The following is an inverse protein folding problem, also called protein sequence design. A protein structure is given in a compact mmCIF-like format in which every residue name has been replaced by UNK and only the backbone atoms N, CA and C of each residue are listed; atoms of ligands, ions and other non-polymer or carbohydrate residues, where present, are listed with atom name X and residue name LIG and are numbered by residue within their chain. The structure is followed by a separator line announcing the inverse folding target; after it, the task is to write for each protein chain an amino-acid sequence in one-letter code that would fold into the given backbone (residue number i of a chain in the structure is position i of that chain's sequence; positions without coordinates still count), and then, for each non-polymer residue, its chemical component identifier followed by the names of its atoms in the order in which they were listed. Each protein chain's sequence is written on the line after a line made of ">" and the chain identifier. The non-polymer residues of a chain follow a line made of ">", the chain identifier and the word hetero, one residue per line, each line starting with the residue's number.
data_IF_570596245711
#
_entry.id   IF_570596245711
#
_cell.length_a   1.000
_cell.length_b   1.000
_cell.length_c   1.000
_cell.angle_alpha   90.00
_cell.angle_beta   90.00
_cell.angle_gamma   90.00
#
_symmetry.space_group_name_H-M   'P 1'
#
loop_
_entity.id
_entity.type
_entity.pdbx_description
1 polymer ?
#
# COMPACT_ATOMS: atom_id res chain seq x y z
N UNK A 1 10.62 2.20 -35.93
CA UNK A 1 11.24 1.68 -34.99
C UNK A 1 12.32 2.07 -34.02
N UNK A 2 12.03 1.67 -32.75
CA UNK A 2 12.60 2.20 -31.15
C UNK A 2 11.55 3.75 -30.92
N UNK A 3 10.58 3.16 -30.01
CA UNK A 3 10.30 4.01 -29.12
C UNK A 3 9.45 3.64 -27.62
N UNK A 4 9.87 2.27 -27.68
CA UNK A 4 9.10 1.06 -26.64
C UNK A 4 10.02 1.11 -25.00
N UNK A 5 10.76 2.43 -24.78
CA UNK A 5 11.49 1.92 -23.34
C UNK A 5 11.50 2.54 -22.80
N UNK A 6 9.99 3.75 -21.89
CA UNK A 6 10.05 4.37 -21.01
C UNK A 6 8.59 3.88 -19.76
N UNK A 7 8.32 2.70 -20.25
CA UNK A 7 6.83 2.19 -19.46
C UNK A 7 7.51 0.89 -18.17
N UNK A 8 9.23 0.90 -18.53
CA UNK A 8 9.50 -0.15 -17.75
C UNK A 8 9.47 -0.12 -16.25
N UNK A 9 9.78 1.34 -15.37
CA UNK A 9 10.15 1.34 -14.54
C UNK A 9 9.58 2.13 -13.51
N UNK A 10 8.28 1.95 -13.51
CA UNK A 10 7.69 2.96 -11.96
C UNK A 10 6.35 2.63 -11.37
N UNK A 11 6.64 0.87 -11.41
CA UNK A 11 5.45 0.38 -10.85
C UNK A 11 5.25 -0.34 -9.31
N UNK A 12 6.37 -0.04 -8.55
CA UNK A 12 6.20 -0.75 -7.31
C UNK A 12 5.38 0.22 -6.26
N UNK A 13 4.54 1.19 -6.36
CA UNK A 13 4.54 2.38 -4.97
C UNK A 13 2.75 2.02 -4.67
N UNK A 14 2.30 2.41 -6.02
CA UNK A 14 0.56 2.23 -5.73
C UNK A 14 -0.38 1.42 -5.92
N UNK A 15 -0.14 -0.14 -5.76
CA UNK A 15 -1.22 -1.10 -5.37
C UNK A 15 -0.84 -1.70 -3.59
N UNK A 16 0.22 -0.98 -3.02
CA UNK A 16 0.78 -1.44 -1.61
C UNK A 16 1.26 -0.03 -1.25
N UNK A 17 -0.03 0.88 -0.97
CA UNK A 17 0.37 2.07 0.13
C UNK A 17 1.52 1.79 0.98
N UNK A 18 2.32 2.03 1.28
CA UNK A 18 3.07 2.31 2.11
C UNK A 18 4.21 3.57 1.63
N UNK A 19 4.20 4.64 2.25
CA UNK A 19 4.97 5.81 2.12
C UNK A 19 6.32 5.54 2.65
N UNK A 20 7.31 5.32 1.63
CA UNK A 20 8.78 5.60 2.46
C UNK A 20 9.46 6.87 1.74
N UNK A 21 9.58 7.59 2.28
CA UNK A 21 10.56 8.91 1.99
C UNK A 21 11.66 8.74 1.94
N UNK A 22 12.44 8.01 0.74
CA UNK A 22 13.77 7.75 0.69
C UNK A 22 14.55 8.81 -0.10
N UNK A 23 14.94 9.83 0.69
CA UNK A 23 15.99 11.21 0.20
C UNK A 23 17.53 10.60 -0.15
N UNK A 24 17.92 10.70 -1.19
CA UNK A 24 19.49 10.27 -1.08
C UNK A 24 20.00 11.23 -0.61
N UNK A 25 20.97 10.60 0.18
CA UNK A 25 22.20 11.43 0.53
C UNK A 25 23.40 11.39 -0.41
N UNK A 26 23.67 12.28 -0.55
CA UNK A 26 24.51 12.72 -1.48
C UNK A 26 26.45 12.97 -0.59
N UNK A 27 27.24 12.30 -1.58
CA UNK A 27 28.48 12.63 -0.79
C UNK A 27 28.98 13.67 -2.06
N UNK A 28 29.37 14.64 -0.84
CA UNK A 28 29.93 15.90 -1.35
C UNK A 28 31.93 15.53 -0.89
N UNK A 29 32.95 15.12 -2.18
CA UNK A 29 34.24 15.79 -1.82
C UNK A 29 34.45 17.16 -1.84
N UNK A 30 35.19 17.47 -0.63
CA UNK A 30 35.50 18.52 -0.45
C UNK A 30 36.92 19.01 -1.37
N UNK A 31 36.54 20.11 -2.01
CA UNK A 31 37.62 21.27 -2.90
C UNK A 31 37.54 22.38 -2.57
N UNK A 32 38.88 22.46 -1.82
CA UNK A 32 38.91 23.56 -1.30
C UNK A 32 39.41 25.04 -2.45
N UNK A 33 38.61 25.93 -2.08
CA UNK A 33 39.11 27.42 -3.17
C UNK A 33 39.03 28.74 -2.05
N UNK A 34 40.30 28.99 -1.80
CA UNK A 34 40.17 30.41 -1.40
C UNK A 34 39.84 31.67 -2.14
N UNK A 35 39.43 32.85 -1.69
CA UNK A 35 39.36 34.01 -2.26
C UNK A 35 39.06 35.17 -1.44
N UNK A 36 39.92 35.96 -1.07
CA UNK A 36 39.80 37.33 -0.23
C UNK A 36 38.68 37.98 -1.03
N UNK A 37 37.81 39.12 -0.61
CA UNK A 37 37.94 40.05 0.46
C UNK A 37 37.23 41.59 -0.67
N UNK A 38 36.01 42.12 1.24
CA UNK A 38 36.06 43.49 -0.29
C UNK A 38 34.44 44.08 0.40
N UNK A 39 34.44 44.87 1.27
CA UNK A 39 33.37 46.18 1.29
C UNK A 39 32.22 46.26 0.94
N UNK A 40 31.82 46.58 1.70
CA UNK A 40 30.78 47.63 2.51
C UNK A 40 29.55 48.40 1.64
N UNK A 41 28.54 48.90 2.29
CA UNK A 41 27.17 48.97 1.81
C UNK A 41 26.88 50.20 1.59
N UNK A 42 24.86 50.41 1.16
CA UNK A 42 24.43 51.47 0.86
C UNK A 42 22.94 50.31 0.43
N UNK A 43 21.82 50.91 1.93
CA UNK A 43 20.62 52.37 1.96
C UNK A 43 19.67 52.22 1.17
N UNK A 44 18.43 52.03 2.14
CA UNK A 44 17.29 52.40 2.06
C UNK A 44 16.12 52.34 0.43
N UNK A 45 15.44 51.60 0.76
CA UNK A 45 13.65 52.15 0.14
C UNK A 45 12.64 51.86 1.19
N UNK A 46 12.54 52.85 1.39
CA UNK A 46 10.86 53.41 2.29
C UNK A 46 10.23 52.30 1.71
N UNK A 47 9.02 51.67 2.82
CA UNK A 47 7.75 51.21 2.93
C UNK A 47 6.71 51.70 3.43
N UNK A 48 5.85 52.60 3.06
CA UNK A 48 5.10 53.50 3.86
C UNK A 48 4.08 53.20 4.80
N UNK A 49 3.76 53.17 5.78
CA UNK A 49 2.42 52.57 6.87
C UNK A 49 1.15 52.76 6.10
N UNK A 50 0.48 51.88 6.65
CA UNK A 50 -1.09 51.79 6.56
C UNK A 50 -2.11 52.31 7.51
N UNK A 51 -3.52 52.87 6.63
CA UNK A 51 -3.88 53.87 7.31
C UNK A 51 -4.75 53.08 8.72
N UNK A 52 -5.08 53.87 9.70
CA UNK A 52 -6.13 54.19 10.77
C UNK A 52 -6.98 53.58 10.74
N UNK A 53 -7.52 52.54 11.85
CA UNK A 53 -8.69 52.27 12.20
C UNK A 53 -9.85 53.31 12.50
N UNK A 54 -10.71 53.87 11.86
CA UNK A 54 -11.92 54.30 12.44
C UNK A 54 -13.17 53.80 12.58
N UNK A 55 -14.26 53.73 14.10
CA UNK A 55 -14.93 53.35 14.76
C UNK A 55 -16.02 53.55 13.71
N UNK A 56 -17.31 52.51 14.23
CA UNK A 56 -18.81 52.88 13.64
C UNK A 56 -19.49 51.09 13.45
N UNK A 57 -20.10 50.47 15.01
CA UNK A 57 -20.87 50.54 15.72
C UNK A 57 -22.17 50.04 14.19
N UNK A 58 -23.20 50.01 15.16
CA UNK A 58 -24.41 49.09 14.32
C UNK A 58 -24.11 47.74 13.53
N UNK A 59 -24.83 46.83 13.99
CA UNK A 59 -26.15 46.30 13.65
C UNK A 59 -26.52 45.03 14.51
N UNK A 60 -27.47 45.18 15.20
CA UNK A 60 -28.74 44.52 15.53
C UNK A 60 -28.48 42.75 14.79
N UNK A 61 -28.53 41.87 15.55
CA UNK A 61 -28.99 41.13 15.00
C UNK A 61 -30.37 40.55 16.43
N UNK A 62 -31.44 39.93 15.23
CA UNK A 62 -32.79 39.60 15.97
C UNK A 62 -32.37 38.14 16.18
N UNK A 63 -32.54 37.48 17.42
CA UNK A 63 -33.15 36.43 17.85
C UNK A 63 -34.41 35.86 17.14
N UNK A 64 -33.55 35.02 16.29
CA UNK A 64 -34.58 33.99 16.00
C UNK A 64 -34.87 32.42 16.69
N UNK A 65 -36.11 32.87 17.80
CA UNK A 65 -36.70 31.66 18.11
C UNK A 65 -37.44 31.28 16.98
N UNK A 66 -37.68 30.16 17.22
CA UNK A 66 -38.76 29.15 16.63
C UNK A 66 -38.44 28.27 15.21
N UNK A 67 -37.62 27.73 14.91
CA UNK A 67 -37.99 26.51 13.99
C UNK A 67 -38.33 25.10 14.21
N UNK A 68 -39.56 24.67 13.87
CA UNK A 68 -40.19 23.35 14.15
C UNK A 68 -38.87 21.80 13.97
N UNK A 69 -38.91 20.88 14.70
CA UNK A 69 -38.36 19.75 14.45
C UNK A 69 -38.44 19.16 13.04
N UNK A 70 -37.43 19.26 12.43
CA UNK A 70 -37.84 19.00 10.98
C UNK A 70 -36.93 17.43 10.89
N UNK A 71 -37.59 16.38 10.54
CA UNK A 71 -37.27 15.56 10.26
C UNK A 71 -35.99 14.81 9.67
N UNK A 72 -35.08 14.51 10.86
CA UNK A 72 -33.55 13.97 10.35
C UNK A 72 -34.11 12.49 8.97
N UNK A 73 -33.10 12.54 8.42
CA UNK A 73 -33.25 11.51 7.63
C UNK A 73 -32.84 10.11 8.71
N UNK A 74 -33.41 9.22 9.11
CA UNK A 74 -33.28 7.87 9.27
C UNK A 74 -31.74 7.52 8.22
N UNK A 75 -30.94 7.23 8.72
CA UNK A 75 -29.85 6.91 8.62
C UNK A 75 -30.59 5.13 8.34
N UNK A 76 -30.36 4.46 7.46
CA UNK A 76 -30.34 3.13 7.26
C UNK A 76 -29.74 2.19 8.60
N UNK A 77 -30.14 1.98 9.86
CA UNK A 77 -29.06 0.76 10.87
C UNK A 77 -28.82 -0.23 10.51
N UNK A 78 -27.80 -0.33 9.24
CA UNK A 78 -27.26 -1.81 8.79
C UNK A 78 -26.02 -1.86 9.85
N UNK A 79 -27.10 -1.93 10.89
CA UNK A 79 -26.33 -3.22 12.17
C UNK A 79 -26.44 -4.43 11.72
N UNK A 80 -25.42 -4.57 10.30
CA UNK A 80 -24.91 -6.13 10.42
C UNK A 80 -24.05 -6.44 10.99
N UNK A 81 -24.13 -7.07 12.48
CA UNK A 81 -22.66 -7.16 13.48
C UNK A 81 -21.75 -7.61 12.49
N UNK A 82 -20.45 -6.29 12.20
CA UNK A 82 -18.84 -7.36 11.76
C UNK A 82 -18.79 -8.44 11.90
N UNK A 83 -18.69 -9.01 11.17
CA UNK A 83 -17.82 -10.42 10.96
C UNK A 83 -17.09 -10.81 11.63
N UNK A 84 -17.48 -11.64 12.75
CA UNK A 84 -16.36 -11.93 13.38
C UNK A 84 -14.58 -11.99 13.23
N UNK A 85 -13.87 -11.08 13.66
CA UNK A 85 -12.75 -10.92 12.97
C UNK A 85 -11.59 -12.25 12.94
N UNK A 86 -10.96 -13.01 12.23
CA UNK A 86 -9.16 -13.41 12.89
C UNK A 86 -9.66 -14.91 12.59
N UNK A 87 -10.47 -15.91 12.11
CA UNK A 87 -10.27 -17.27 11.32
C UNK A 87 -11.22 -17.82 10.29
N UNK A 88 -12.39 -17.28 9.97
CA UNK A 88 -13.38 -17.47 9.15
C UNK A 88 -13.24 -16.13 8.02
N UNK A 89 -12.65 -15.33 7.94
CA UNK A 89 -13.01 -14.55 6.32
C UNK A 89 -13.29 -14.87 5.30
N UNK A 90 -14.48 -15.66 5.25
CA UNK A 90 -14.97 -15.34 4.15
C UNK A 90 -14.37 -15.60 2.46
N UNK A 91 -13.79 -17.03 2.96
CA UNK A 91 -13.66 -17.94 1.74
C UNK A 91 -14.81 -18.74 1.34
N UNK A 92 -15.89 -18.06 1.66
CA UNK A 92 -17.60 -18.55 1.01
C UNK A 92 -17.88 -18.25 -0.23
N UNK A 93 -18.03 -19.54 -0.65
CA UNK A 93 -18.74 -19.49 -2.05
C UNK A 93 -17.70 -18.68 -3.52
N UNK A 94 -16.24 -19.10 -3.31
CA UNK A 94 -16.20 -19.44 -4.72
C UNK A 94 -15.99 -20.54 -5.38
N UNK A 95 -16.86 -20.59 -6.57
CA UNK A 95 -17.20 -21.96 -7.13
C UNK A 95 -15.81 -22.28 -8.20
N UNK A 96 -14.72 -21.65 -8.28
CA UNK A 96 -13.91 -21.89 -8.54
C UNK A 96 -13.40 -23.55 -8.22
N UNK A 97 -13.23 -24.66 -9.02
CA UNK A 97 -12.33 -25.77 -9.11
C UNK A 97 -10.80 -26.02 -8.48
N UNK A 98 -10.56 -26.15 -7.38
CA UNK A 98 -9.18 -26.87 -6.69
C UNK A 98 -8.68 -27.81 -7.60
N UNK A 99 -7.66 -27.95 -7.66
CA UNK A 99 -6.79 -29.39 -8.21
C UNK A 99 -5.94 -29.54 -6.84
N UNK A 100 -5.57 -30.89 -6.64
CA UNK A 100 -4.94 -31.60 -5.71
C UNK A 100 -3.52 -30.93 -6.07
N UNK A 101 -2.96 -30.67 -6.81
CA UNK A 101 -1.59 -30.82 -8.15
C UNK A 101 -1.77 -29.09 -8.75
N UNK A 102 -0.65 -28.60 -8.66
CA UNK A 102 -0.40 -27.85 -10.07
C UNK A 102 0.73 -28.01 -10.93
N UNK A 103 0.03 -28.10 -12.27
CA UNK A 103 1.47 -28.65 -13.64
C UNK A 103 2.49 -27.21 -13.94
N UNK A 104 2.81 -27.30 -14.20
CA UNK A 104 4.37 -26.23 -14.95
C UNK A 104 5.43 -25.96 -14.12
N UNK A 105 6.19 -24.89 -14.61
CA UNK A 105 7.58 -24.97 -13.92
C UNK A 105 7.25 -23.62 -12.71
N UNK A 106 7.90 -24.00 -11.80
CA UNK A 106 8.07 -22.83 -10.43
C UNK A 106 8.43 -21.72 -11.07
N UNK A 107 7.68 -20.62 -10.43
CA UNK A 107 7.69 -19.10 -10.77
C UNK A 107 8.80 -18.63 -9.65
N UNK A 108 9.59 -17.95 -10.57
CA UNK A 108 10.74 -17.19 -9.68
C UNK A 108 10.75 -16.28 -9.81
N UNK A 109 11.33 -15.25 -8.90
CA UNK A 109 11.33 -13.56 -9.44
C UNK A 109 12.63 -13.26 -10.09
N UNK A 110 13.00 -12.25 -10.80
CA UNK A 110 13.86 -11.74 -11.45
C UNK A 110 14.38 -12.63 -12.76
N UNK A 111 13.50 -14.45 -12.40
CA UNK A 111 13.24 -14.92 -13.74
C UNK A 111 12.80 -14.39 -15.16
N UNK A 112 12.82 -14.98 -16.36
CA UNK A 112 11.88 -14.43 -17.44
C UNK A 112 11.53 -15.98 -18.20
N UNK A 113 10.23 -15.63 -18.65
CA UNK A 113 9.54 -16.96 -18.95
C UNK A 113 9.25 -16.51 -20.55
N UNK A 114 8.89 -17.80 -21.29
CA UNK A 114 8.51 -17.31 -23.06
C UNK A 114 6.86 -17.44 -23.00
N UNK A 115 6.30 -17.33 -23.95
CA UNK A 115 5.11 -17.70 -24.42
C UNK A 115 5.34 -19.08 -24.31
N UNK A 116 3.98 -19.49 -24.02
CA UNK A 116 3.70 -20.94 -24.03
C UNK A 116 4.08 -21.64 -23.00
N UNK A 117 5.01 -21.02 -22.31
CA UNK A 117 5.22 -21.66 -20.79
C UNK A 117 4.28 -21.91 -19.52
N UNK A 118 3.89 -22.87 -19.04
CA UNK A 118 2.83 -22.75 -17.91
C UNK A 118 3.62 -22.83 -16.24
N UNK A 119 3.28 -21.86 -15.56
CA UNK A 119 3.75 -21.24 -14.91
C UNK A 119 3.10 -21.42 -13.31
N UNK A 120 3.72 -21.87 -12.19
CA UNK A 120 3.05 -22.26 -11.13
C UNK A 120 3.52 -21.45 -9.84
N UNK A 121 2.89 -20.52 -8.91
CA UNK A 121 3.68 -20.47 -8.10
C UNK A 121 2.90 -20.85 -6.71
N UNK A 122 3.61 -22.32 -5.74
CA UNK A 122 3.12 -23.09 -5.32
C UNK A 122 2.86 -22.65 -3.96
N UNK A 123 3.58 -21.31 -3.64
CA UNK A 123 3.53 -20.86 -2.13
C UNK A 123 2.28 -20.09 -2.27
N UNK A 124 1.30 -19.68 -3.39
CA UNK A 124 0.26 -18.88 -3.75
C UNK A 124 -1.34 -19.86 -4.22
N UNK A 125 -0.56 -21.27 -4.34
CA UNK A 125 -1.85 -22.40 -4.75
C UNK A 125 -2.60 -21.91 -6.46
N UNK A 126 -1.95 -20.97 -7.46
CA UNK A 126 -2.42 -21.10 -8.37
C UNK A 126 -1.24 -21.54 -9.33
N UNK A 127 -1.62 -21.58 -10.75
CA UNK A 127 -0.52 -21.59 -12.17
C UNK A 127 -1.58 -21.01 -13.38
N UNK A 128 -0.78 -20.53 -14.26
CA UNK A 128 -1.19 -19.68 -15.30
C UNK A 128 -0.47 -19.75 -16.51
N UNK A 129 -1.02 -19.84 -18.01
CA UNK A 129 0.11 -19.49 -19.11
C UNK A 129 0.38 -18.50 -19.45
N UNK A 130 1.67 -18.15 -19.65
CA UNK A 130 2.45 -17.26 -20.78
C UNK A 130 1.51 -17.21 -22.02
N UNK A 131 0.65 -16.52 -22.43
CA UNK A 131 0.51 -16.28 -24.05
C UNK A 131 1.44 -16.47 -24.91
N UNK A 132 1.30 -16.80 -26.01
CA UNK A 132 2.27 -17.06 -27.11
C UNK A 132 2.33 -15.87 -28.12
N UNK A 133 3.67 -15.63 -28.21
CA UNK A 133 3.93 -14.26 -28.38
C UNK A 133 4.63 -13.16 -27.39
N UNK A 134 4.45 -13.35 -25.79
CA UNK A 134 4.44 -13.16 -24.70
C UNK A 134 6.04 -13.39 -23.92
N UNK A 135 6.68 -12.45 -23.45
CA UNK A 135 7.43 -12.50 -22.09
C UNK A 135 6.50 -12.15 -20.92
N UNK A 136 6.94 -12.96 -20.04
CA UNK A 136 6.62 -13.06 -18.27
C UNK A 136 7.97 -13.13 -17.47
N UNK A 137 7.57 -12.00 -16.29
CA UNK A 137 8.73 -12.08 -15.61
C UNK A 137 8.62 -11.21 -14.42
N UNK A 138 8.99 -11.28 -13.34
CA UNK A 138 8.63 -10.04 -12.06
C UNK A 138 9.96 -9.61 -11.69
N UNK A 139 10.55 -8.55 -11.43
CA UNK A 139 11.55 -7.67 -11.50
C UNK A 139 11.52 -8.04 -10.00
N UNK A 140 12.99 -8.04 -9.49
CA UNK A 140 13.29 -8.11 -8.34
C UNK A 140 12.72 -7.18 -7.47
N UNK A 141 11.88 -7.26 -6.40
CA UNK A 141 11.34 -6.18 -5.46
C UNK A 141 10.00 -5.96 -5.97
N UNK A 142 9.98 -6.58 -7.76
CA UNK A 142 8.50 -5.77 -7.73
C UNK A 142 7.14 -6.57 -6.96
N UNK A 143 5.80 -5.96 -6.72
CA UNK A 143 4.75 -7.02 -6.29
C UNK A 143 4.06 -7.73 -7.74
N UNK A 144 4.40 -7.43 -8.63
CA UNK A 144 3.52 -8.16 -9.62
C UNK A 144 4.25 -8.85 -10.88
N UNK A 145 3.50 -9.45 -11.53
CA UNK A 145 4.27 -10.51 -12.45
C UNK A 145 3.85 -9.28 -13.26
N UNK A 146 4.50 -9.14 -14.64
CA UNK A 146 4.68 -8.31 -15.76
C UNK A 146 4.19 -9.33 -16.88
N UNK A 147 3.75 -9.42 -17.37
CA UNK A 147 3.58 -10.06 -18.93
C UNK A 147 3.40 -8.96 -20.35
N UNK A 148 4.45 -9.00 -21.45
CA UNK A 148 4.12 -7.91 -22.25
C UNK A 148 4.35 -9.09 -23.31
N UNK A 149 3.26 -8.73 -24.63
CA UNK A 149 3.70 -8.68 -25.83
C UNK A 149 4.54 -8.61 -26.58
N UNK A 150 5.21 -9.22 -27.41
CA UNK A 150 6.39 -8.82 -28.08
C UNK A 150 5.71 -7.86 -29.35
N UNK A 151 4.59 -7.83 -29.92
CA UNK A 151 4.05 -7.51 -31.20
C UNK A 151 3.01 -6.02 -30.70
N UNK A 152 3.03 -6.12 -29.22
CA UNK A 152 1.71 -4.92 -28.96
C UNK A 152 2.90 -3.72 -28.07
N UNK A 153 2.38 -2.66 -27.54
CA UNK A 153 2.94 -1.30 -26.68
C UNK A 153 1.70 -1.54 -26.23
N UNK A 154 1.73 -2.72 -24.99
CA UNK A 154 0.98 -3.03 -24.08
C UNK A 154 1.93 -3.38 -22.81
N UNK A 155 1.04 -3.43 -21.53
CA UNK A 155 2.25 -3.46 -20.58
C UNK A 155 0.89 -4.61 -19.71
N UNK A 156 0.75 -5.58 -19.67
CA UNK A 156 -0.22 -6.79 -18.20
C UNK A 156 0.75 -7.04 -17.01
N UNK A 157 0.09 -6.47 -16.26
CA UNK A 157 0.12 -6.67 -14.66
C UNK A 157 -0.46 -7.98 -13.91
N UNK A 158 -0.01 -8.86 -13.64
CA UNK A 158 -0.60 -9.85 -12.58
C UNK A 158 -0.26 -9.99 -11.28
N UNK A 159 -1.44 -9.70 -10.55
CA UNK A 159 -1.04 -9.69 -9.11
C UNK A 159 -1.94 -10.89 -8.51
N UNK A 160 -1.46 -11.22 -7.03
CA UNK A 160 -1.89 -12.65 -6.74
C UNK A 160 -1.58 -12.18 -4.64
N UNK A 161 -2.97 -12.69 -4.17
CA UNK A 161 -2.93 -12.35 -2.50
C UNK A 161 -4.16 -13.52 -2.24
N UNK A 162 -3.63 -14.28 -0.93
CA UNK A 162 -4.68 -14.82 -0.40
C UNK A 162 -5.49 -14.02 0.64
N UNK A 163 -6.66 -14.73 0.53
CA UNK A 163 -7.60 -13.74 1.97
C UNK A 163 -8.21 -12.50 1.73
N UNK A 164 -8.13 -12.16 0.23
CA UNK A 164 -8.60 -10.79 -0.36
C UNK A 164 -10.47 -11.68 -0.49
N UNK A 165 -11.15 -10.72 0.11
CA UNK A 165 -12.41 -10.60 -0.19
C UNK A 165 -13.23 -10.06 -1.53
N UNK A 166 -14.24 -10.59 -1.55
CA UNK A 166 -14.92 -9.76 -3.11
C UNK A 166 -14.97 -8.35 -2.53
N UNK A 167 -15.78 -7.83 -1.53
CA UNK A 167 -15.91 -6.68 -1.20
C UNK A 167 -14.56 -5.56 -1.38
N UNK A 168 -13.11 -6.31 -1.05
CA UNK A 168 -11.96 -5.94 -1.12
C UNK A 168 -11.65 -5.96 -2.83
N UNK A 169 -11.93 -7.04 -3.29
CA UNK A 169 -11.33 -6.91 -4.61
C UNK A 169 -12.07 -5.92 -5.51
N UNK A 170 -13.40 -5.63 -4.97
CA UNK A 170 -14.12 -4.90 -5.80
C UNK A 170 -13.52 -3.19 -5.77
N UNK A 171 -13.23 -2.91 -4.49
CA UNK A 171 -12.20 -1.58 -3.90
C UNK A 171 -11.03 -1.32 -4.62
N UNK A 172 -10.83 -2.86 -4.65
CA UNK A 172 -9.07 -2.73 -5.67
C UNK A 172 -9.15 -2.20 -7.18
N UNK A 173 -10.42 -2.68 -7.85
CA UNK A 173 -10.58 -2.26 -9.18
C UNK A 173 -11.66 -0.94 -9.32
N UNK A 174 -12.18 -0.56 -8.06
CA UNK A 174 -13.22 0.48 -8.54
C UNK A 174 -12.37 1.83 -8.12
N UNK A 175 -11.35 1.96 -7.65
CA UNK A 175 -10.29 3.16 -7.54
C UNK A 175 -9.60 3.63 -8.64
N UNK A 176 -9.18 4.41 -8.96
CA UNK A 176 -8.27 5.60 -9.75
C UNK A 176 -6.85 4.81 -9.31
N UNK A 177 -6.56 4.55 -10.70
CA UNK A 177 -4.81 4.41 -10.02
C UNK A 177 -3.98 5.15 -10.95
N UNK A 178 -2.70 5.65 -10.67
CA UNK A 178 -1.31 6.28 -11.63
C UNK A 178 -0.54 5.30 -11.89
N UNK A 179 -0.13 5.64 -13.31
CA UNK A 179 0.98 4.75 -14.20
C UNK A 179 2.06 5.22 -13.42
N UNK A 180 2.22 6.60 -12.59
CA UNK A 180 3.68 6.36 -12.23
C UNK A 180 4.03 7.72 -13.19
N UNK A 181 3.69 8.48 -13.54
CA UNK A 181 4.49 9.32 -14.92
C UNK A 181 3.79 11.18 -14.44
N UNK A 182 3.41 11.14 -12.84
CA UNK A 182 3.15 12.26 -12.45
C UNK A 182 2.08 13.07 -13.22
N UNK A 183 1.47 12.58 -14.55
CA UNK A 183 0.74 13.44 -15.58
C UNK A 183 -0.62 12.89 -15.62
N UNK A 184 -1.84 14.26 -15.24
CA UNK A 184 -3.15 13.30 -15.32
C UNK A 184 -3.27 12.43 -16.90
N UNK A 185 -2.47 12.22 -18.04
CA UNK A 185 -2.30 11.31 -18.80
C UNK A 185 -1.78 10.13 -18.22
N UNK A 186 -1.15 9.82 -17.01
CA UNK A 186 -1.42 8.37 -16.88
C UNK A 186 -2.25 7.76 -15.57
N UNK A 187 -3.18 8.78 -15.38
CA UNK A 187 -3.95 8.60 -14.33
C UNK A 187 -5.16 8.01 -15.05
N UNK A 188 -5.27 6.22 -14.58
CA UNK A 188 -6.64 5.40 -15.11
C UNK A 188 -7.26 5.34 -14.36
N UNK A 189 -8.54 6.55 -14.81
CA UNK A 189 -9.83 6.52 -14.36
C UNK A 189 -10.83 5.98 -14.48
N UNK A 190 -11.62 4.90 -13.68
CA UNK A 190 -12.46 4.05 -14.04
C UNK A 190 -13.50 4.36 -14.21
N UNK A 191 -13.98 3.28 -15.41
CA UNK A 191 -14.99 3.63 -16.21
C UNK A 191 -16.19 2.91 -15.92
N UNK A 192 -17.90 3.13 -16.09
CA UNK A 192 -18.90 2.01 -16.00
C UNK A 192 -19.06 1.75 -14.74
N UNK A 193 -19.72 0.50 -14.58
CA UNK A 193 -20.10 -0.14 -13.41
C UNK A 193 -18.99 -1.14 -13.23
N UNK A 194 -18.73 -1.72 -11.64
CA UNK A 194 -17.92 -2.90 -12.34
C UNK A 194 -18.75 -4.24 -12.53
N UNK A 195 -18.81 -5.19 -13.46
CA UNK A 195 -19.32 -6.24 -13.96
C UNK A 195 -18.88 -7.39 -12.93
N UNK A 196 -19.72 -8.25 -12.95
CA UNK A 196 -19.33 -9.46 -11.84
C UNK A 196 -20.00 -10.59 -12.74
N UNK A 197 -19.59 -11.66 -13.48
CA UNK A 197 -19.76 -12.72 -13.55
C UNK A 197 -19.17 -14.03 -12.93
N UNK A 198 -20.14 -14.86 -11.86
CA UNK A 198 -19.58 -16.22 -11.16
C UNK A 198 -18.56 -15.07 -9.82
N UNK A 199 -17.22 -15.85 -10.26
CA UNK A 199 -16.04 -15.35 -9.28
C UNK A 199 -15.13 -14.36 -9.55
N UNK A 200 -15.68 -13.71 -11.43
CA UNK A 200 -14.95 -12.54 -12.06
C UNK A 200 -15.82 -11.43 -11.89
N UNK A 201 -14.68 -10.31 -11.38
CA UNK A 201 -14.67 -8.75 -11.00
C UNK A 201 -14.31 -8.47 -12.18
N UNK A 202 -15.09 -7.37 -13.26
CA UNK A 202 -14.04 -6.69 -14.39
C UNK A 202 -14.35 -5.38 -14.35
N UNK A 203 -13.66 -4.45 -14.36
CA UNK A 203 -13.59 -2.89 -14.29
C UNK A 203 -12.79 -2.37 -16.37
N UNK A 204 -13.19 -1.26 -16.95
CA UNK A 204 -12.54 -0.77 -17.71
C UNK A 204 -12.17 0.54 -16.95
N UNK A 205 -11.03 1.20 -17.57
CA UNK A 205 -10.28 2.20 -17.29
C UNK A 205 -9.72 3.13 -18.60
N UNK A 206 -9.68 4.22 -18.57
CA UNK A 206 -9.46 4.86 -19.55
C UNK A 206 -8.61 6.13 -18.93
N UNK A 207 -7.76 6.68 -19.90
CA UNK A 207 -6.93 7.89 -19.33
C UNK A 207 -7.11 8.59 -21.19
N UNK A 208 -6.39 10.01 -21.21
CA UNK A 208 -6.47 10.48 -22.47
C UNK A 208 -6.06 9.78 -23.08
N UNK A 209 -4.82 8.89 -23.31
CA UNK A 209 -4.29 8.19 -24.45
C UNK A 209 -4.19 6.51 -24.53
N UNK A 210 -4.61 6.27 -22.86
CA UNK A 210 -4.52 4.90 -22.52
C UNK A 210 -6.15 3.80 -22.52
N UNK A 211 -6.21 2.86 -22.95
CA UNK A 211 -7.53 2.25 -22.12
C UNK A 211 -6.64 0.99 -21.30
N UNK A 212 -7.46 1.04 -20.19
CA UNK A 212 -7.47 -0.33 -19.36
C UNK A 212 -8.00 -1.38 -19.07
N UNK A 213 -7.93 -2.64 -18.54
CA UNK A 213 -9.18 -3.63 -18.49
C UNK A 213 -8.45 -4.21 -16.55
N UNK A 214 -9.14 -4.17 -15.48
CA UNK A 214 -8.66 -5.25 -14.70
C UNK A 214 -9.62 -6.10 -14.44
N UNK A 215 -9.04 -7.68 -14.41
CA UNK A 215 -10.10 -8.14 -14.48
C UNK A 215 -9.59 -8.94 -12.77
N UNK A 216 -10.42 -9.46 -11.58
CA UNK A 216 -9.96 -10.11 -10.64
C UNK A 216 -11.09 -11.50 -10.46
N UNK A 217 -10.34 -12.46 -10.79
CA UNK A 217 -10.84 -13.86 -10.12
C UNK A 217 -10.69 -14.37 -8.71
N UNK A 218 -11.40 -14.50 -8.27
CA UNK A 218 -12.07 -15.13 -6.81
C UNK A 218 -11.28 -16.31 -6.13
N UNK A 219 -10.04 -17.06 -5.79
CA UNK A 219 -10.64 -18.24 -5.92
C UNK A 219 -10.80 -18.65 -4.23
N UNK A 220 -11.00 -20.13 -3.75
CA UNK A 220 -11.52 -20.21 -2.10
C UNK A 220 -9.97 -20.06 -1.18
N UNK A 221 -9.00 -19.74 -2.10
CA UNK A 221 -7.75 -19.56 -0.94
C UNK A 221 -7.28 -18.46 -1.56
N UNK A 222 -7.28 -18.35 -2.80
CA UNK A 222 -6.17 -16.81 -3.66
C UNK A 222 -6.53 -16.52 -4.34
N UNK A 223 -6.91 -14.97 -4.58
CA UNK A 223 -7.55 -14.14 -5.85
C UNK A 223 -6.03 -13.85 -6.27
N UNK A 224 -6.06 -13.81 -7.78
CA UNK A 224 -5.61 -13.71 -8.88
C UNK A 224 -6.13 -12.70 -9.72
N UNK A 225 -5.34 -11.40 -9.37
CA UNK A 225 -6.03 -10.24 -10.72
C UNK A 225 -4.83 -9.70 -11.75
N UNK A 226 -5.64 -9.27 -12.79
CA UNK A 226 -4.82 -8.91 -14.09
C UNK A 226 -5.47 -7.36 -14.50
N UNK A 227 -4.23 -6.54 -14.50
CA UNK A 227 -4.81 -5.51 -15.41
C UNK A 227 -3.92 -5.12 -16.74
N UNK A 228 -4.37 -4.99 -17.93
CA UNK A 228 -3.92 -4.72 -18.69
C UNK A 228 -4.14 -3.10 -19.05
N UNK A 229 -2.87 -2.50 -19.81
CA UNK A 229 -2.85 -1.45 -20.05
C UNK A 229 -2.33 -1.37 -21.68
N UNK A 230 -2.99 -0.38 -22.30
CA UNK A 230 -2.25 0.64 -23.56
C UNK A 230 -3.01 1.30 -24.14
N UNK A 231 -2.48 1.46 -25.38
CA UNK A 231 -3.31 2.63 -26.83
C UNK A 231 -4.68 2.11 -26.92
N UNK A 232 -5.72 3.01 -26.75
CA UNK A 232 -6.76 2.60 -27.47
C UNK A 232 -7.33 2.22 -28.31
N UNK A 233 -6.79 2.35 -29.31
CA UNK A 233 -6.54 1.41 -30.40
C UNK A 233 -6.46 -0.12 -30.32
N UNK A 234 -6.06 -0.27 -29.40
CA UNK A 234 -5.84 -1.90 -28.89
C UNK A 234 -6.53 -2.15 -27.51
N UNK A 235 -7.89 -1.72 -27.62
CA UNK A 235 -8.68 -1.87 -26.47
C UNK A 235 -9.34 -3.25 -26.75
N UNK A 236 -9.74 -3.85 -28.02
CA UNK A 236 -10.29 -5.40 -28.02
C UNK A 236 -8.72 -6.72 -27.86
N UNK A 237 -7.61 -5.76 -28.44
CA UNK A 237 -6.73 -7.13 -28.44
C UNK A 237 -6.35 -6.56 -26.49
N UNK A 238 -6.36 -5.68 -25.58
CA UNK A 238 -6.35 -6.00 -24.32
C UNK A 238 -7.21 -6.36 -23.57
N UNK A 239 -8.54 -6.47 -23.96
CA UNK A 239 -9.66 -6.94 -23.63
C UNK A 239 -9.45 -8.70 -23.64
N UNK A 240 -9.01 -9.09 -25.25
CA UNK A 240 -8.76 -10.84 -25.56
C UNK A 240 -7.53 -11.11 -24.19
N UNK A 241 -6.29 -10.50 -24.46
CA UNK A 241 -5.42 -10.80 -23.82
C UNK A 241 -5.57 -11.07 -22.33
N UNK A 242 -6.26 -10.16 -21.43
CA UNK A 242 -6.44 -10.12 -20.13
C UNK A 242 -7.37 -12.08 -20.09
N UNK A 243 -8.37 -11.92 -20.98
CA UNK A 243 -9.31 -12.89 -20.65
C UNK A 243 -8.63 -14.32 -21.15
N UNK A 244 -7.24 -14.39 -21.74
CA UNK A 244 -6.96 -15.52 -22.26
C UNK A 244 -5.52 -15.71 -20.87
N UNK A 245 -5.50 -15.14 -20.01
CA UNK A 245 -4.36 -15.26 -18.91
C UNK A 245 -5.28 -15.58 -17.84
N UNK A 246 -5.94 -15.05 -17.66
CA UNK A 246 -7.43 -15.32 -16.66
C UNK A 246 -7.99 -16.39 -16.55
N UNK A 247 -8.37 -16.84 -17.93
CA UNK A 247 -8.77 -18.35 -18.27
C UNK A 247 -8.04 -19.60 -18.60
N UNK A 248 -6.55 -19.04 -18.49
CA UNK A 248 -5.96 -19.98 -17.88
C UNK A 248 -5.25 -20.29 -16.54
N UNK A 249 -6.02 -19.65 -15.50
CA UNK A 249 -5.67 -19.12 -14.14
C UNK A 249 -6.05 -20.91 -13.37
N UNK A 250 -5.26 -21.69 -12.79
CA UNK A 250 -5.61 -22.89 -11.95
C UNK A 250 -5.32 -22.68 -10.70
N UNK A 251 -6.55 -22.98 -9.97
CA UNK A 251 -6.28 -22.95 -8.04
C UNK A 251 -5.59 -24.61 -8.06
N UNK A 252 -5.30 -24.21 -6.35
CA UNK A 252 -4.93 -25.58 -5.53
C UNK A 252 -4.69 -24.41 -4.09
N UNK A 253 -4.70 -25.37 -3.02
CA UNK A 253 -4.56 -25.18 -1.99
C UNK A 253 -2.96 -24.58 -1.98
N UNK A 254 -2.93 -23.41 -1.35
CA UNK A 254 -1.14 -23.02 -0.90
C UNK A 254 -0.69 -23.40 -0.36
N UNK A 255 0.63 -24.00 -1.26
CA UNK A 255 2.03 -24.43 -0.29
C UNK A 255 2.23 -23.72 0.66
N UNK A 256 2.12 -22.42 1.34
CA UNK A 256 2.96 -21.62 1.87
C UNK A 256 1.72 -21.31 3.09
N UNK A 257 0.06 -22.15 3.14
CA UNK A 257 -0.43 -22.28 4.24
C UNK A 257 0.06 -22.60 5.20
N UNK A 258 0.65 -23.41 5.55
CA UNK A 258 1.23 -24.40 6.56
C UNK A 258 2.18 -23.16 7.46
N UNK A 259 2.67 -22.16 6.54
CA UNK A 259 3.68 -20.98 7.73
C UNK A 259 3.03 -20.45 8.13
N UNK A 260 1.78 -19.79 7.01
CA UNK A 260 0.90 -18.26 7.62
C UNK A 260 0.21 -18.99 8.57
N UNK A 261 -0.66 -20.15 8.89
CA UNK A 261 -1.18 -20.21 9.79
C UNK A 261 -0.41 -20.71 11.22
N UNK A 262 1.30 -21.41 11.17
CA UNK A 262 1.99 -21.12 12.27
C UNK A 262 2.36 -19.66 12.60
N UNK A 263 2.50 -18.73 11.40
CA UNK A 263 3.20 -17.37 11.78
C UNK A 263 1.91 -16.99 12.93
N UNK A 264 0.23 -17.08 12.30
CA UNK A 264 -0.56 -16.43 12.97
C UNK A 264 -1.24 -16.85 14.05
N UNK A 265 -0.64 -18.16 14.22
CA UNK A 265 -0.49 -18.36 16.31
C UNK A 265 0.89 -17.95 16.85
N UNK A 266 1.84 -17.89 16.20
CA UNK A 266 2.77 -17.29 16.80
C UNK A 266 3.24 -15.79 17.07
N UNK A 267 1.69 -14.91 16.17
CA UNK A 267 1.19 -13.56 16.72
C UNK A 267 0.57 -13.44 17.32
N UNK A 268 -0.18 -14.09 17.51
CA UNK A 268 -1.86 -14.14 18.36
C UNK A 268 -1.55 -13.58 20.10
N UNK A 269 -2.30 -12.78 20.60
CA UNK A 269 -2.03 -11.83 22.03
C UNK A 269 -0.41 -11.53 22.04
N UNK A 270 0.24 -11.17 21.16
CA UNK A 270 1.65 -10.75 21.02
C UNK A 270 1.79 -9.16 21.00
N UNK A 271 2.37 -8.45 21.23
CA UNK A 271 3.28 -7.36 20.59
C UNK A 271 4.21 -7.87 19.55
N UNK A 272 4.29 -6.77 18.57
CA UNK A 272 5.44 -6.47 17.34
C UNK A 272 5.90 -5.38 17.73
N UNK A 273 6.99 -5.33 18.06
CA UNK A 273 7.84 -4.04 18.04
C UNK A 273 9.11 -3.83 16.97
N UNK A 274 8.93 -2.80 16.48
CA UNK A 274 10.01 -2.53 15.35
C UNK A 274 10.58 -0.80 16.28
N UNK A 275 11.83 -1.24 15.55
CA UNK A 275 12.47 0.19 16.22
C UNK A 275 13.59 0.65 14.79
N UNK A 276 12.50 1.59 14.64
CA UNK A 276 12.98 2.47 13.38
C UNK A 276 14.33 3.46 13.19
N UNK A 277 14.75 3.96 14.51
CA UNK A 277 15.44 5.05 14.39
C UNK A 277 16.28 5.59 15.54
N UNK A 278 17.10 5.74 15.94
CA UNK A 278 18.09 6.04 16.94
C UNK A 278 19.15 7.09 16.68
N UNK A 279 19.10 8.54 16.62
CA UNK A 279 19.62 9.88 16.60
C UNK A 279 20.38 10.31 17.84
N UNK A 280 21.51 9.91 17.77
CA UNK A 280 22.24 10.74 19.28
C UNK A 280 23.18 11.49 18.17
N UNK A 281 22.61 12.84 18.19
CA UNK A 281 23.59 13.70 17.27
C UNK A 281 24.50 14.92 18.74
N UNK A 282 25.52 14.90 18.60
CA UNK A 282 26.17 15.63 19.37
C UNK A 282 26.54 16.84 19.11
N UNK A 283 26.13 17.83 20.08
CA UNK A 283 25.78 19.72 19.15
C UNK A 283 26.92 19.63 19.88
N UNK A 284 27.54 21.08 19.13
CA UNK A 284 28.30 21.54 19.24
C UNK A 284 28.15 22.55 20.66
N UNK A 285 28.33 22.20 21.56
CA UNK A 285 27.80 23.32 22.76
C UNK A 285 27.10 22.40 24.19
N UNK A 286 27.43 21.45 23.63
CA UNK A 286 27.07 20.40 25.38
C UNK A 286 25.47 19.86 25.02
N UNK A 287 24.96 20.16 24.20
CA UNK A 287 23.78 19.24 23.90
C UNK A 287 23.71 18.00 23.62
N UNK A 288 23.04 17.08 24.02
CA UNK A 288 23.05 16.03 23.30
C UNK A 288 21.21 15.46 23.52
N UNK A 289 20.97 15.29 22.10
CA UNK A 289 19.12 14.91 21.67
C UNK A 289 19.70 13.64 21.30
N UNK A 290 18.82 12.70 22.32
CA UNK A 290 18.17 10.98 21.39
C UNK A 290 16.71 11.06 21.19
N UNK A 291 16.44 11.14 19.78
CA UNK A 291 15.08 10.52 19.62
C UNK A 291 15.01 8.81 19.27
N UNK A 292 14.05 7.92 19.89
CA UNK A 292 13.71 6.84 19.92
C UNK A 292 12.65 6.79 19.11
N UNK A 293 12.42 5.80 18.07
CA UNK A 293 10.81 5.69 17.12
C UNK A 293 10.73 4.39 17.30
N UNK A 294 9.41 4.15 18.05
CA UNK A 294 9.45 2.57 18.15
C UNK A 294 7.75 2.65 18.12
N UNK A 295 7.52 1.34 17.02
CA UNK A 295 6.13 0.77 16.30
C UNK A 295 5.79 0.00 16.83
N UNK A 296 4.65 0.19 17.74
CA UNK A 296 3.88 -1.47 18.20
C UNK A 296 2.76 -1.58 17.85
N UNK A 297 2.63 -2.95 17.20
CA UNK A 297 1.18 -3.81 17.18
C UNK A 297 0.88 -4.44 17.67
N UNK A 298 0.14 -4.43 18.76
CA UNK A 298 -0.50 -5.22 19.84
C UNK A 298 -1.39 -6.35 18.45
N UNK A 299 -1.32 -7.34 19.05
CA UNK A 299 -1.86 -8.39 17.71
C UNK A 299 -2.92 -9.44 18.66
N UNK A 300 -4.63 -8.93 18.86
CA UNK A 300 -5.28 -9.89 20.03
C UNK A 300 -5.24 -11.03 19.46
N UNK A 301 -5.27 -11.66 20.29
CA UNK A 301 -5.93 -13.20 19.96
C UNK A 301 -7.59 -13.31 18.89
N UNK A 302 -8.05 -12.25 19.32
CA UNK A 302 -9.80 -12.44 19.33
C UNK A 302 -9.47 -11.98 17.28
N UNK A 303 -8.33 -11.53 16.74
CA UNK A 303 -8.25 -11.22 15.26
C UNK A 303 -8.28 -9.22 15.30
N UNK A 304 -8.36 -9.01 16.42
CA UNK A 304 -8.21 -7.22 16.68
C UNK A 304 -6.99 -6.89 16.84
N UNK A 305 -6.22 -5.96 16.77
CA UNK A 305 -5.05 -5.16 16.64
C UNK A 305 -5.19 -3.49 17.55
N UNK A 306 -4.47 -3.34 17.86
CA UNK A 306 -3.87 -2.08 18.57
C UNK A 306 -2.77 -1.36 18.27
N UNK A 307 -2.39 -0.04 17.02
CA UNK A 307 -1.19 0.53 16.92
C UNK A 307 -1.18 1.05 18.00
N UNK A 308 0.06 1.45 18.56
CA UNK A 308 0.87 2.65 19.12
C UNK A 308 2.00 2.72 18.13
N UNK A 309 1.95 4.45 18.06
CA UNK A 309 3.62 5.23 17.32
C UNK A 309 3.83 5.89 19.04
N UNK A 310 5.19 5.19 19.10
CA UNK A 310 5.49 5.78 20.28
C UNK A 310 6.79 6.71 19.78
N UNK A 311 6.96 7.92 20.02
CA UNK A 311 8.53 8.61 19.76
C UNK A 311 8.61 9.07 20.98
N UNK A 312 9.87 8.74 21.56
CA UNK A 312 10.39 9.42 23.05
C UNK A 312 12.06 9.63 22.34
N UNK A 313 11.60 11.35 22.36
CA UNK A 313 12.94 12.17 22.28
C UNK A 313 12.95 12.73 23.71
N UNK A 314 14.44 12.44 24.75
CA UNK A 314 15.00 13.56 25.17
C UNK A 314 15.92 14.34 24.62
N UNK A 315 15.13 15.69 24.77
CA UNK A 315 16.03 16.94 25.17
C UNK A 315 16.52 17.48 26.72
N UNK A 316 17.71 17.73 27.00
CA UNK A 316 18.01 18.62 28.15
C UNK A 316 18.18 19.64 27.44
N UNK A 317 17.50 20.65 28.06
CA UNK A 317 17.85 22.28 27.78
C UNK A 317 18.34 23.06 29.38
N UNK A 318 19.73 22.89 29.11
CA UNK A 318 19.91 23.91 30.50
C UNK A 318 19.44 25.24 30.08
N UNK A 319 18.59 25.96 29.51
CA UNK A 319 18.38 27.38 29.72
C UNK A 319 16.78 27.16 30.32
N UNK A 320 16.80 28.30 30.77
CA UNK A 320 15.23 28.18 31.80
C UNK A 320 14.05 28.91 31.55
N UNK A 321 14.83 29.49 29.68
CA UNK A 321 14.03 30.04 28.64
C UNK A 321 13.62 29.13 27.52
N UNK A 322 13.83 27.99 27.60
CA UNK A 322 13.96 26.92 26.21
C UNK A 322 12.21 26.20 26.38
N UNK A 323 11.29 26.52 26.02
CA UNK A 323 10.49 25.83 25.90
C UNK A 323 10.61 24.40 24.89
N UNK A 324 11.06 23.46 25.82
CA UNK A 324 11.12 22.04 24.83
C UNK A 324 9.98 21.55 24.29
N UNK A 325 10.31 21.85 22.83
CA UNK A 325 9.29 21.27 22.39
C UNK A 325 8.87 19.37 22.65
N UNK A 326 8.13 19.41 23.00
CA UNK A 326 6.96 17.83 23.52
C UNK A 326 7.10 17.44 21.91
N UNK A 327 7.23 16.63 21.25
CA UNK A 327 6.69 15.93 20.18
C UNK A 327 5.58 15.17 20.31
N UNK A 328 4.65 15.99 20.53
CA UNK A 328 3.23 15.50 21.11
C UNK A 328 2.57 15.23 19.58
N UNK A 329 2.82 15.28 18.62
CA UNK A 329 2.15 15.49 17.21
C UNK A 329 2.50 14.56 16.57
N UNK A 330 1.94 13.50 16.76
CA UNK A 330 1.58 12.11 15.88
C UNK A 330 1.23 10.99 16.16
N UNK A 331 0.40 11.03 17.79
CA UNK A 331 -0.03 9.51 17.74
C UNK A 331 -1.14 9.56 17.10
N UNK A 332 -0.46 8.51 16.46
CA UNK A 332 -1.06 8.00 15.16
C UNK A 332 -1.56 6.65 15.04
N UNK A 333 -2.59 6.52 16.80
CA UNK A 333 -2.64 5.33 16.92
C UNK A 333 -4.05 4.78 16.42
N UNK A 334 -4.28 3.69 16.10
CA UNK A 334 -4.88 3.09 15.20
C UNK A 334 -5.54 1.68 15.11
N UNK A 335 -6.75 1.40 15.03
CA UNK A 335 -6.90 0.03 15.75
C UNK A 335 -7.93 -0.62 14.87
N UNK A 336 -8.41 -2.15 14.67
CA UNK A 336 -8.64 -2.50 13.70
C UNK A 336 -8.57 -4.06 13.75
N UNK A 337 -8.85 -4.57 12.72
CA UNK A 337 -8.47 -6.41 12.24
C UNK A 337 -7.27 -6.74 11.65
N UNK A 338 -6.68 -7.84 12.03
CA UNK A 338 -4.98 -8.19 11.52
C UNK A 338 -5.51 -9.40 10.90
N UNK A 339 -4.61 -10.07 9.76
CA UNK A 339 -4.68 -10.89 9.19
C UNK A 339 -3.12 -11.32 8.77
N UNK A 340 -2.74 -12.50 8.72
CA UNK A 340 -1.53 -13.07 7.78
C UNK A 340 -1.78 -13.24 6.60
N UNK A 341 -1.68 -12.93 5.69
CA UNK A 341 -1.88 -13.56 3.74
C UNK A 341 -0.37 -13.58 3.30
N UNK A 342 -0.68 -13.83 2.15
CA UNK A 342 0.20 -14.73 1.17
C UNK A 342 0.31 -13.49 -0.09
N UNK A 343 1.21 -12.92 -0.64
CA UNK A 343 1.27 -12.28 -2.22
C UNK A 343 2.62 -13.05 -2.51
N UNK A 344 2.80 -12.48 -4.07
CA UNK A 344 3.47 -12.98 -4.99
C UNK A 344 5.28 -12.28 -4.04
N UNK A 345 5.59 -11.88 -3.17
CA UNK A 345 6.70 -11.53 -2.24
C UNK A 345 6.88 -12.25 -1.03
N UNK A 346 5.86 -12.53 -0.85
CA UNK A 346 5.84 -13.30 0.65
C UNK A 346 4.91 -13.18 1.60
N UNK A 347 5.01 -14.02 3.14
CA UNK A 347 4.35 -13.28 3.81
C UNK A 347 4.30 -12.23 4.13
N UNK A 348 2.49 -11.45 4.26
CA UNK A 348 2.27 -10.31 4.73
C UNK A 348 1.71 -10.00 6.14
N UNK A 349 2.03 -8.96 7.19
CA UNK A 349 0.92 -8.48 7.76
C UNK A 349 0.40 -7.83 7.19
N UNK A 350 -1.56 -8.02 7.66
CA UNK A 350 -2.68 -6.83 6.77
C UNK A 350 -3.03 -6.20 7.83
N UNK A 351 -3.09 -5.38 8.00
CA UNK A 351 -4.27 -4.78 9.24
C UNK A 351 -4.79 -3.57 8.50
N UNK A 352 -5.86 -3.86 8.70
CA UNK A 352 -7.43 -3.04 8.46
C UNK A 352 -7.94 -1.94 9.69
N UNK A 353 -7.89 -1.02 9.50
CA UNK A 353 -8.08 -0.07 10.29
C UNK A 353 -9.55 0.26 10.40
N UNK A 354 -10.48 0.98 11.68
CA UNK A 354 -11.82 0.85 11.36
C UNK A 354 -12.45 2.04 10.41
N UNK A 355 -11.76 2.41 9.68
CA UNK A 355 -12.46 3.00 8.39
C UNK A 355 -12.14 2.00 7.51
N UNK A 356 -11.69 0.55 7.63
CA UNK A 356 -11.81 -0.38 6.17
C UNK A 356 -10.40 0.03 5.78
N UNK A 357 -9.30 0.93 5.53
CA UNK A 357 -7.98 1.24 5.22
C UNK A 357 -7.02 0.10 5.50
N UNK A 358 -6.31 -0.26 4.60
CA UNK A 358 -5.48 -2.00 4.44
C UNK A 358 -4.09 -1.14 4.45
N UNK A 359 -3.58 -1.34 5.42
CA UNK A 359 -1.94 -1.33 5.91
C UNK A 359 -1.33 -2.67 5.64
N UNK A 360 -0.04 -2.72 5.12
CA UNK A 360 0.38 -4.12 4.53
C UNK A 360 1.87 -3.79 5.21
N UNK A 361 2.32 -5.07 5.60
CA UNK A 361 3.79 -5.29 5.82
C UNK A 361 4.36 -6.33 5.73
N UNK A 362 5.37 -6.38 5.22
CA UNK A 362 6.26 -7.34 4.41
C UNK A 362 6.84 -8.35 5.66
N UNK A 363 6.40 -9.54 6.00
CA UNK A 363 7.16 -10.17 7.08
C UNK A 363 8.17 -10.94 6.45
N UNK A 364 9.40 -11.14 6.63
CA UNK A 364 10.45 -11.58 6.86
C UNK A 364 10.89 -12.96 8.15
N UNK A 365 11.40 -14.41 7.94
CA UNK A 365 12.28 -14.98 9.04
C UNK A 365 13.60 -15.24 8.44
N UNK A 366 14.80 -14.34 9.46
CA UNK A 366 16.07 -15.23 9.21
C UNK A 366 17.16 -15.31 10.16
N UNK A 367 17.54 -16.35 10.42
CA UNK A 367 17.65 -16.88 11.35
C UNK A 367 17.10 -16.90 12.48
N UNK A 368 15.60 -16.98 12.57
CA UNK A 368 14.76 -17.10 13.57
C UNK A 368 14.23 -15.76 14.29
N UNK A 369 14.68 -14.92 13.67
CA UNK A 369 14.64 -13.33 13.98
C UNK A 369 13.44 -12.83 12.93
N UNK A 370 12.20 -12.30 13.59
CA UNK A 370 11.13 -11.62 12.89
C UNK A 370 11.77 -10.41 11.65
N UNK A 371 11.48 -10.12 10.69
CA UNK A 371 11.77 -8.71 10.17
C UNK A 371 10.35 -8.24 9.93
N UNK A 372 10.06 -6.98 9.78
CA UNK A 372 8.68 -6.36 9.36
C UNK A 372 9.47 -4.78 8.52
N UNK A 373 8.92 -5.36 7.32
CA UNK A 373 9.73 -4.40 5.75
C UNK A 373 11.23 -3.81 5.96
N UNK A 374 11.66 -5.26 6.11
CA UNK A 374 13.33 -5.64 6.18
C UNK A 374 13.87 -5.12 7.64
N UNK A 375 13.27 -4.18 8.69
CA UNK A 375 13.54 -4.09 9.83
C UNK A 375 13.34 -5.68 10.97
N UNK A 376 14.64 -5.58 11.78
CA UNK A 376 14.53 -6.64 12.70
C UNK A 376 13.21 -5.94 13.91
N UNK A 377 12.22 -7.26 14.27
CA UNK A 377 11.25 -6.84 14.98
C UNK A 377 11.04 -8.02 16.53
N UNK A 378 11.17 -7.19 17.65
CA UNK A 378 11.00 -8.48 18.72
C UNK A 378 9.33 -8.56 18.52
N UNK A 379 9.07 -9.56 19.58
CA UNK A 379 7.82 -10.67 19.60
C UNK A 379 7.86 -10.43 20.98
N UNK A 380 6.86 -9.84 21.76
CA UNK A 380 6.78 -10.23 23.31
C UNK A 380 4.92 -10.11 23.31
N UNK A 381 4.50 -11.00 24.65
CA UNK A 381 3.33 -10.84 25.22
C UNK A 381 2.58 -9.21 25.30
N UNK A 382 1.81 -9.35 24.37
CA UNK A 382 1.11 -8.14 24.78
C UNK A 382 0.46 -7.87 26.05
N UNK A 383 0.43 -6.65 26.45
CA UNK A 383 -0.08 -6.17 27.86
C UNK A 383 -1.07 -5.50 27.93
N UNK A 384 -1.78 -5.28 26.38
CA UNK A 384 -2.95 -4.92 25.93
C UNK A 384 -3.64 -6.29 25.93
N UNK A 385 -5.34 -5.69 26.81
CA UNK A 385 -6.31 -7.51 26.80
C UNK A 385 -6.86 -7.17 25.81
N UNK A 386 -7.40 -7.72 24.45
CA UNK A 386 -8.84 -7.56 24.22
C UNK A 386 -8.44 -9.15 23.58
#
# INVERSE_FOLDING_TARGET
>A
MKTSCLIALLFCACLVCACSDDKPSSDSSGSKCSGKSDDKPARDVDKPDPPDRRDGDENDWPREDDKPEGEHPVRPDNDEPADTPGAERGFKASNQAESDSLDGKEFNSGATYNGGDKLKITQLGFSFAVPSGSICGMPVGSSAIQLRDEGKDMLALLFARTGVTEAEARDMIGNEFDLGAGTDASKMIPVGQISKDGDHLLRRFESTTLVGYAEVLLGKNATVGILTVGVSADADFLKSYRAKVIGGVKFATPGGEKDRVKYQNDLKGKVVKVFKYNSGGGGYGGTSWSSETNMHWHLGSDGHYLYYYQHTGSSSFDSPDATGGHAADTNNNHEGTWSLELTLTGSVLVLRDSKGVIHTQVLGLKDGRLYVDGDEATVGPSDKVR
#
